data_IF_429777485449
#
_entry.id   IF_429777485449
#
_cell.length_a   1.000
_cell.length_b   1.000
_cell.length_c   1.000
_cell.angle_alpha   90.00
_cell.angle_beta   90.00
_cell.angle_gamma   90.00
#
_symmetry.space_group_name_H-M   'P 1'
#
loop_
_entity.id
_entity.type
_entity.pdbx_description
1 polymer ?
#
# COMPACT_ATOMS: atom_id res chain seq x y z
N UNK A 1 8.14 15.58 -2.81
CA UNK A 1 9.47 14.43 -2.14
C UNK A 1 8.27 13.34 -1.51
N UNK A 2 7.17 13.63 -0.92
CA UNK A 2 6.49 12.61 -0.27
C UNK A 2 5.53 11.73 -0.79
N UNK A 3 5.74 10.94 -2.18
CA UNK A 3 4.74 9.98 -1.93
C UNK A 3 4.56 8.83 -1.64
N UNK A 4 3.54 8.18 -1.19
CA UNK A 4 3.42 7.31 -0.49
C UNK A 4 3.40 6.10 -1.20
N UNK A 5 4.39 4.92 -0.66
CA UNK A 5 4.27 3.60 -1.98
C UNK A 5 3.88 2.67 -1.12
N UNK A 6 2.91 1.55 -2.03
CA UNK A 6 1.70 0.62 -1.46
C UNK A 6 2.62 -0.66 -2.52
N UNK A 7 2.50 -1.94 -2.20
CA UNK A 7 2.81 -3.14 -2.73
C UNK A 7 1.23 -3.02 -3.22
N UNK A 8 0.78 -3.28 -4.27
CA UNK A 8 -0.65 -3.96 -4.92
C UNK A 8 -0.53 -5.66 -5.81
N UNK A 9 -1.70 -6.03 -5.66
CA UNK A 9 -2.00 -6.54 -6.90
C UNK A 9 -3.36 -6.50 -7.66
N UNK A 10 -3.32 -6.38 -8.58
CA UNK A 10 -4.81 -6.67 -9.25
C UNK A 10 -5.09 -7.70 -9.57
N UNK A 11 -4.48 -8.86 -9.15
CA UNK A 11 -5.00 -10.37 -9.29
C UNK A 11 -5.71 -10.87 -8.33
N UNK A 12 -5.62 -10.33 -6.51
CA UNK A 12 -5.76 -10.76 -5.83
C UNK A 12 -5.94 -9.82 -5.17
N UNK A 13 -6.56 -8.94 -5.42
CA UNK A 13 -7.26 -6.95 -5.17
C UNK A 13 -6.32 -6.73 -3.99
N UNK A 14 -4.93 -7.22 -3.51
CA UNK A 14 -4.13 -6.80 -2.59
C UNK A 14 -4.10 -5.49 -2.26
N UNK A 15 -4.11 -4.63 -1.43
CA UNK A 15 -4.40 -3.32 -1.27
C UNK A 15 -4.57 -2.16 -2.37
N UNK A 16 -5.31 -2.39 -3.15
CA UNK A 16 -6.06 -1.82 -4.17
C UNK A 16 -6.75 -0.68 -4.00
N UNK A 17 -7.52 -0.32 -2.90
CA UNK A 17 -7.72 0.41 -2.22
C UNK A 17 -7.21 1.81 -1.59
N UNK A 18 -5.58 1.62 -1.18
CA UNK A 18 -4.56 2.13 -0.47
C UNK A 18 -4.01 3.38 -1.54
N UNK A 19 -3.78 2.90 -2.46
CA UNK A 19 -3.23 4.35 -3.51
C UNK A 19 -4.74 5.19 -3.28
N UNK A 20 -5.82 5.12 -3.99
CA UNK A 20 -6.97 5.52 -3.76
C UNK A 20 -6.97 6.32 -2.94
N UNK A 21 -7.07 5.47 -1.15
CA UNK A 21 -7.35 5.80 -0.13
C UNK A 21 -6.68 7.19 -0.14
N UNK A 22 -5.15 7.22 -0.02
CA UNK A 22 -4.10 8.17 -0.13
C UNK A 22 -4.61 9.17 -0.85
N UNK A 23 -4.74 9.31 -2.15
CA UNK A 23 -5.32 10.35 -2.80
C UNK A 23 -6.02 11.31 -2.22
N UNK A 24 -7.21 10.41 -2.08
CA UNK A 24 -8.52 11.01 -0.99
C UNK A 24 -8.24 12.20 -0.20
N UNK A 25 -7.58 11.15 0.71
CA UNK A 25 -7.28 11.98 2.09
C UNK A 25 -6.27 13.27 1.74
N UNK A 26 -5.36 12.87 0.29
CA UNK A 26 -4.35 14.34 0.06
C UNK A 26 -5.69 15.56 -0.40
N UNK A 27 -6.33 14.88 -1.34
CA UNK A 27 -7.30 16.40 -2.19
C UNK A 27 -8.71 16.50 -1.42
N UNK A 28 -9.09 15.78 -0.08
CA UNK A 28 -10.10 16.73 0.34
C UNK A 28 -9.30 17.12 1.43
N UNK A 29 -7.88 16.68 1.94
CA UNK A 29 -7.61 17.53 3.72
C UNK A 29 -8.03 16.68 4.55
N UNK A 30 -8.86 16.13 4.56
CA UNK A 30 -9.47 14.83 5.63
C UNK A 30 -8.18 13.76 6.02
N UNK A 31 -7.48 13.34 7.21
CA UNK A 31 -6.87 12.30 7.30
C UNK A 31 -7.50 11.37 7.78
N UNK A 32 -8.96 11.14 8.25
CA UNK A 32 -9.70 10.28 9.22
C UNK A 32 -10.75 9.48 7.73
N UNK A 33 -10.32 10.10 6.51
CA UNK A 33 -11.40 9.98 5.48
C UNK A 33 -10.70 8.34 5.16
N UNK A 34 -12.00 7.42 5.26
CA UNK A 34 -12.46 6.26 5.18
C UNK A 34 -13.10 5.79 4.00
N UNK A 35 -13.51 4.82 3.41
CA UNK A 35 -14.58 3.97 2.33
C UNK A 35 -15.32 3.57 2.97
N UNK A 36 -16.65 3.64 2.93
CA UNK A 36 -17.53 3.14 3.50
C UNK A 36 -17.88 2.58 2.45
N UNK A 37 -17.59 0.54 3.26
CA UNK A 37 -17.64 0.03 2.11
C UNK A 37 -17.85 -0.03 0.04
N UNK A 38 -17.06 -1.43 -0.23
CA UNK A 38 -17.33 -1.49 -1.71
C UNK A 38 -18.45 -1.91 -2.57
N UNK A 39 -18.30 -0.85 -3.28
CA UNK A 39 -19.59 -1.43 -4.57
C UNK A 39 -18.79 -2.53 -4.56
N UNK A 40 -20.06 -3.99 -4.59
CA UNK A 40 -19.27 -5.04 -4.97
C UNK A 40 -18.31 -5.69 -6.24
N UNK A 41 -17.32 -6.15 -5.82
CA UNK A 41 -16.01 -6.32 -6.84
C UNK A 41 -16.45 -7.68 -6.97
N UNK A 42 -16.39 -7.91 -8.34
CA UNK A 42 -16.18 -9.62 -8.76
C UNK A 42 -15.59 -10.12 -7.82
N UNK A 43 -15.88 -11.49 -7.83
CA UNK A 43 -15.77 -12.59 -6.70
C UNK A 43 -13.74 -12.69 -7.72
N UNK A 44 -13.07 -12.65 -6.30
CA UNK A 44 -11.59 -12.90 -6.38
C UNK A 44 -11.09 -13.99 -6.90
N UNK A 45 -10.44 -14.17 -8.33
CA UNK A 45 -9.69 -15.21 -9.42
C UNK A 45 -8.74 -16.28 -8.42
N UNK A 46 -8.01 -15.28 -7.22
CA UNK A 46 -6.89 -16.04 -6.85
C UNK A 46 -6.91 -15.07 -5.12
N UNK A 47 -7.04 -15.92 -3.78
CA UNK A 47 -6.71 -15.89 -2.55
C UNK A 47 -5.10 -15.25 -2.12
N UNK A 48 -4.72 -14.25 -2.41
CA UNK A 48 -3.26 -13.99 -1.99
C UNK A 48 -2.71 -15.12 -0.41
N UNK A 49 -1.81 -15.60 -0.59
CA UNK A 49 -1.39 -16.03 1.25
C UNK A 49 -0.89 -14.96 2.27
N UNK A 50 -2.03 -14.66 3.44
CA UNK A 50 -1.90 -14.54 4.77
C UNK A 50 -0.29 -14.14 5.06
N UNK A 51 0.34 -15.49 5.03
CA UNK A 51 1.64 -15.26 5.34
C UNK A 51 2.34 -14.57 4.48
N UNK A 52 2.24 -14.65 3.65
CA UNK A 52 3.54 -13.65 2.41
C UNK A 52 2.69 -12.30 2.88
N UNK A 53 1.49 -11.76 2.49
CA UNK A 53 1.07 -10.76 2.93
C UNK A 53 1.44 -9.39 3.92
N UNK A 54 1.60 -10.93 5.44
CA UNK A 54 2.01 -9.87 6.45
C UNK A 54 3.65 -10.04 6.52
N UNK A 55 4.31 -10.89 5.58
CA UNK A 55 5.82 -10.62 5.54
C UNK A 55 5.95 -9.08 4.58
N UNK A 56 5.61 -8.77 3.50
CA UNK A 56 5.54 -7.92 2.73
C UNK A 56 4.66 -6.34 3.47
N UNK A 57 4.08 -6.39 4.70
CA UNK A 57 3.97 -5.49 5.37
C UNK A 57 5.06 -4.77 5.95
N UNK A 58 5.92 -5.90 7.07
CA UNK A 58 6.61 -6.14 7.55
C UNK A 58 7.98 -5.20 6.85
N UNK A 59 8.09 -5.68 5.78
CA UNK A 59 9.37 -5.21 4.47
C UNK A 59 8.79 -3.94 4.03
N UNK A 60 7.78 -3.21 4.39
CA UNK A 60 7.51 -1.95 3.97
C UNK A 60 8.07 -1.21 5.10
N UNK A 61 7.21 -2.10 6.26
CA UNK A 61 7.80 -1.17 7.49
C UNK A 61 9.17 -0.83 8.01
N UNK A 62 10.20 -1.66 7.66
CA UNK A 62 11.51 -1.75 7.30
C UNK A 62 12.11 -0.99 7.45
N UNK A 63 11.58 -0.80 5.39
CA UNK A 63 12.27 0.09 4.29
C UNK A 63 11.72 1.52 4.67
N UNK A 64 10.63 1.81 5.38
CA UNK A 64 10.06 2.83 5.64
C UNK A 64 10.85 3.35 6.38
N UNK A 65 11.72 2.66 7.88
CA UNK A 65 12.22 3.17 8.82
C UNK A 65 13.54 3.62 9.13
N UNK A 66 14.13 2.42 7.88
CA UNK A 66 15.61 2.31 7.71
C UNK A 66 15.76 3.34 6.31
N UNK A 67 16.60 4.73 6.84
CA UNK A 67 17.08 5.74 6.76
C UNK A 67 18.03 5.21 5.21
N UNK A 68 17.80 5.67 4.22
CA UNK A 68 18.45 5.05 2.93
C UNK A 68 20.08 5.74 3.47
N UNK A 69 20.74 5.05 4.17
CA UNK A 69 21.97 5.04 4.69
C UNK A 69 22.64 5.46 3.52
N UNK A 70 23.74 6.27 3.57
CA UNK A 70 24.36 7.06 2.51
C UNK A 70 25.51 6.03 1.78
N UNK A 71 25.18 4.87 1.86
CA UNK A 71 26.15 3.93 0.92
C UNK A 71 26.03 3.94 -0.79
N UNK A 72 25.13 4.60 -1.18
CA UNK A 72 25.16 4.72 -2.51
C UNK A 72 26.07 6.18 -2.96
N UNK A 73 27.65 6.09 -2.61
CA UNK A 73 28.16 6.84 -3.06
C UNK A 73 29.15 5.70 -3.80
N UNK A 74 28.90 4.86 -4.71
CA UNK A 74 29.38 4.16 -5.90
C UNK A 74 28.71 3.58 -7.00
N UNK A 75 27.74 4.73 -7.94
CA UNK A 75 27.49 4.45 -9.43
C UNK A 75 27.27 6.00 -9.85
#
# INVERSE_FOLDING_TARGET
>A
KNLRYYDISAKSNYNFEKPFLWLARKLIGDPDLKFVTMLALAPLEVVMDPALAAQYERDLEVAQTTAVSAEEENL
#
